data_IF_920282877720
#
_entry.id   IF_920282877720
#
_cell.length_a   1.000
_cell.length_b   1.000
_cell.length_c   1.000
_cell.angle_alpha   90.00
_cell.angle_beta   90.00
_cell.angle_gamma   90.00
#
_symmetry.space_group_name_H-M   'P 1'
#
loop_
_entity.id
_entity.type
_entity.pdbx_description
1 polymer ?
#
# COMPACT_ATOMS: atom_id res chain seq x y z
N UNK A 1 -108.06 8.07 15.57
CA UNK A 1 -107.40 8.64 17.04
C UNK A 1 -105.84 8.36 16.93
N UNK A 2 -104.86 10.00 16.68
CA UNK A 2 -104.15 9.91 17.45
C UNK A 2 -102.88 9.17 17.41
N UNK A 3 -102.20 9.32 16.69
CA UNK A 3 -100.82 10.08 17.21
C UNK A 3 -99.58 9.24 17.75
N UNK A 4 -98.48 9.26 17.28
CA UNK A 4 -97.51 10.35 16.50
C UNK A 4 -95.81 10.03 16.71
N UNK A 5 -95.28 10.02 16.10
CA UNK A 5 -93.82 11.01 15.85
C UNK A 5 -92.48 10.18 16.36
N UNK A 6 -91.86 9.44 15.27
CA UNK A 6 -90.53 10.26 15.49
C UNK A 6 -89.52 10.78 15.93
N UNK A 7 -88.93 10.47 15.97
CA UNK A 7 -87.30 10.11 15.02
C UNK A 7 -86.32 9.43 15.65
N UNK A 8 -85.13 9.76 15.09
CA UNK A 8 -83.72 10.14 15.45
C UNK A 8 -83.02 9.30 14.88
N UNK A 9 -82.18 10.09 13.78
CA UNK A 9 -81.16 9.63 13.35
C UNK A 9 -80.03 10.77 14.31
N UNK A 10 -78.90 9.81 13.94
CA UNK A 10 -78.14 10.57 14.13
C UNK A 10 -76.22 9.92 14.24
N UNK A 11 -75.67 9.56 13.68
CA UNK A 11 -74.37 8.99 13.47
C UNK A 11 -73.63 8.22 12.82
N UNK A 12 -73.18 8.20 12.46
CA UNK A 12 -71.87 7.77 12.35
C UNK A 12 -71.56 7.90 11.26
N UNK A 13 -71.07 8.96 11.28
CA UNK A 13 -69.65 9.49 9.75
C UNK A 13 -68.39 9.50 10.38
N UNK A 14 -67.84 8.94 11.24
CA UNK A 14 -66.72 9.22 11.77
C UNK A 14 -65.21 8.31 12.07
N UNK A 15 -65.92 6.53 11.46
CA UNK A 15 -64.76 5.76 11.97
C UNK A 15 -64.02 5.22 10.27
N UNK A 16 -64.24 5.91 9.11
CA UNK A 16 -63.52 5.42 8.24
C UNK A 16 -62.53 6.21 7.71
N UNK A 17 -61.66 6.92 8.47
CA UNK A 17 -60.46 8.15 8.21
C UNK A 17 -59.36 7.31 9.07
N UNK A 18 -59.22 6.82 10.29
CA UNK A 18 -58.18 6.51 10.92
C UNK A 18 -57.49 5.49 10.22
N UNK A 19 -57.77 4.76 9.21
CA UNK A 19 -56.99 3.28 8.56
C UNK A 19 -56.31 3.92 7.41
N UNK A 20 -56.41 4.46 6.98
CA UNK A 20 -55.84 4.80 5.81
C UNK A 20 -54.22 5.70 6.43
N UNK A 21 -53.58 5.59 7.43
CA UNK A 21 -52.76 6.49 7.68
C UNK A 21 -51.57 5.61 7.97
N UNK A 22 -52.01 4.76 8.64
CA UNK A 22 -50.97 3.82 8.83
C UNK A 22 -49.57 2.63 8.05
N UNK A 23 -50.43 2.99 6.77
CA UNK A 23 -49.90 1.94 6.00
C UNK A 23 -48.99 2.24 5.15
N UNK A 24 -48.18 3.97 5.78
CA UNK A 24 -47.13 4.89 4.83
C UNK A 24 -45.88 4.70 5.42
N UNK A 25 -45.88 4.30 6.46
CA UNK A 25 -44.44 4.42 7.19
C UNK A 25 -43.85 3.02 7.82
N UNK A 26 -44.25 2.12 6.20
CA UNK A 26 -43.30 0.87 6.81
C UNK A 26 -42.05 0.43 5.65
N UNK A 27 -42.04 1.73 4.81
CA UNK A 27 -41.18 1.39 3.67
C UNK A 27 -39.72 2.49 3.54
N UNK A 28 -39.64 2.66 4.65
CA UNK A 28 -38.77 4.07 5.09
C UNK A 28 -37.20 3.43 5.73
N UNK A 29 -37.49 2.18 6.02
CA UNK A 29 -36.23 1.18 6.76
C UNK A 29 -35.45 0.16 5.99
N UNK A 30 -35.64 0.12 4.88
CA UNK A 30 -35.20 -0.92 3.70
C UNK A 30 -34.49 -0.41 3.04
N UNK A 31 -33.36 0.52 2.74
CA UNK A 31 -32.32 0.22 2.13
C UNK A 31 -31.45 0.90 2.54
N UNK A 32 -29.94 0.80 4.13
CA UNK A 32 -28.83 0.58 4.17
C UNK A 32 -28.45 -0.06 4.50
N UNK A 33 -28.60 -1.19 4.48
CA UNK A 33 -27.71 -2.32 4.42
C UNK A 33 -26.19 -2.00 3.89
N UNK A 34 -25.33 -1.20 4.63
CA UNK A 34 -24.56 -1.17 3.49
C UNK A 34 -24.13 -2.50 3.03
N UNK A 35 -24.04 -2.59 1.62
CA UNK A 35 -23.37 -3.68 1.37
C UNK A 35 -22.00 -4.09 1.38
N UNK A 36 -21.96 -5.24 2.58
CA UNK A 36 -20.36 -5.00 2.87
C UNK A 36 -19.40 -5.46 1.83
N UNK A 37 -18.67 -4.57 1.23
CA UNK A 37 -18.01 -4.65 0.60
C UNK A 37 -16.40 -5.26 1.40
N UNK A 38 -16.03 -6.75 0.82
CA UNK A 38 -15.63 -7.63 1.78
C UNK A 38 -13.73 -7.29 0.17
N UNK A 39 -13.51 -6.61 0.30
CA UNK A 39 -11.82 -6.60 -0.28
C UNK A 39 -10.83 -7.21 1.31
N UNK A 40 -9.76 -7.84 -0.33
CA UNK A 40 -9.03 -8.69 -0.31
C UNK A 40 -7.93 -7.79 -0.90
N UNK A 41 -6.49 -7.12 -0.27
CA UNK A 41 -5.79 -6.41 -0.53
C UNK A 41 -4.47 -6.91 -0.69
N UNK A 42 -3.64 -7.19 -1.53
CA UNK A 42 -2.86 -7.74 -2.50
C UNK A 42 -1.46 -6.94 -2.40
N UNK A 43 -0.64 -6.54 -1.59
CA UNK A 43 0.77 -5.89 -1.68
C UNK A 43 0.31 -4.98 -0.34
N UNK A 44 1.82 -4.49 -0.07
CA UNK A 44 1.64 -3.11 1.26
C UNK A 44 1.32 -2.08 0.99
N UNK A 45 2.11 -1.15 -0.52
CA UNK A 45 1.87 0.14 -0.81
C UNK A 45 -0.36 -0.21 -0.81
N UNK A 46 -0.44 -0.94 -1.38
CA UNK A 46 -2.49 -1.24 -1.14
C UNK A 46 -2.84 -1.33 0.13
N UNK A 47 -2.73 -1.96 0.91
CA UNK A 47 -3.24 -1.88 2.40
C UNK A 47 -3.04 -0.88 2.99
N UNK A 48 -1.68 0.12 3.17
CA UNK A 48 -1.82 1.25 3.67
C UNK A 48 -2.47 2.44 3.31
N UNK A 49 -2.79 2.27 1.90
CA UNK A 49 -3.95 3.70 1.47
C UNK A 49 -5.27 2.80 1.32
N UNK A 50 -5.53 2.04 1.72
CA UNK A 50 -6.77 1.84 1.93
C UNK A 50 -7.33 2.08 3.59
N UNK A 51 -6.07 1.69 4.46
CA UNK A 51 -6.29 1.80 5.97
C UNK A 51 -6.08 3.53 6.08
N UNK A 52 -5.14 4.18 4.94
CA UNK A 52 -4.79 5.50 5.25
C UNK A 52 -6.67 6.71 4.60
N UNK A 53 -7.17 6.25 3.99
CA UNK A 53 -8.35 6.54 3.18
C UNK A 53 -9.60 6.36 4.14
N UNK A 54 -9.68 5.09 5.43
CA UNK A 54 -10.48 4.42 6.35
C UNK A 54 -11.35 3.91 5.78
N UNK A 55 -10.36 3.10 4.98
CA UNK A 55 -11.70 1.81 4.21
C UNK A 55 -11.33 0.00 5.24
N UNK A 56 -10.67 0.51 6.21
CA UNK A 56 -10.47 -0.77 6.74
C UNK A 56 -11.36 -1.36 7.24
N UNK A 57 -12.68 -1.69 7.44
CA UNK A 57 -14.42 -1.97 7.56
C UNK A 57 -14.37 -3.03 6.65
N UNK A 58 -14.05 -2.83 5.52
CA UNK A 58 -13.97 -3.21 4.24
C UNK A 58 -12.96 -4.15 4.21
N UNK A 59 -11.93 -4.04 4.74
CA UNK A 59 -10.83 -5.37 4.74
C UNK A 59 -11.17 -6.89 5.34
N UNK A 60 -11.06 -8.07 4.33
CA UNK A 60 -11.59 -9.29 4.96
C UNK A 60 -10.04 -9.83 4.93
N UNK A 61 -9.56 -9.79 4.53
CA UNK A 61 -7.66 -10.60 4.00
C UNK A 61 -6.69 -9.33 3.39
N UNK A 62 -5.14 -9.57 3.87
CA UNK A 62 -4.38 -8.97 3.28
C UNK A 62 -3.44 -10.14 3.03
N UNK A 63 -1.90 -9.67 2.03
CA UNK A 63 -1.35 -10.46 1.49
C UNK A 63 -0.14 -10.00 2.39
N UNK A 64 0.64 -10.87 2.87
CA UNK A 64 2.08 -11.62 3.74
C UNK A 64 2.49 -10.09 3.61
N UNK A 65 2.93 -9.16 2.72
CA UNK A 65 3.91 -8.36 2.29
C UNK A 65 2.90 -7.21 3.51
N UNK A 66 2.17 -6.99 3.20
CA UNK A 66 1.10 -6.05 4.21
C UNK A 66 1.27 -5.89 5.50
N UNK A 67 1.37 -4.79 6.49
CA UNK A 67 1.20 -4.31 7.89
C UNK A 67 0.47 -3.90 8.35
N UNK A 68 -0.27 -4.60 9.35
CA UNK A 68 -1.81 -4.23 9.86
C UNK A 68 -1.59 -3.26 11.29
N UNK A 69 -2.34 -2.12 11.64
CA UNK A 69 -2.13 -1.38 12.45
C UNK A 69 -2.23 -2.60 13.98
N UNK A 70 -1.59 -2.07 15.05
CA UNK A 70 -1.70 -2.77 16.09
C UNK A 70 -3.34 -3.27 16.47
N UNK A 71 -3.64 -4.47 17.33
CA UNK A 71 -4.67 -5.24 17.32
C UNK A 71 -5.74 -5.47 15.99
N UNK A 72 -5.32 -5.01 14.79
CA UNK A 72 -6.33 -5.53 14.12
C UNK A 72 -5.63 -6.72 13.00
N UNK A 73 -6.10 -7.27 13.36
CA UNK A 73 -6.18 -9.22 12.43
C UNK A 73 -6.53 -9.28 11.31
N UNK A 74 -6.30 -9.88 10.54
CA UNK A 74 -6.97 -10.55 9.35
C UNK A 74 -6.25 -11.26 8.73
N UNK A 75 -7.21 -12.27 7.80
CA UNK A 75 -6.24 -13.70 7.66
C UNK A 75 -4.90 -13.09 6.25
N UNK A 76 -4.31 -13.66 6.52
CA UNK A 76 -2.85 -13.46 5.22
C UNK A 76 -3.59 -14.78 4.09
N UNK A 77 -3.06 -14.62 3.08
CA UNK A 77 -3.39 -15.08 1.63
C UNK A 77 -2.54 -14.99 0.93
N UNK A 78 -1.40 -15.03 1.60
CA UNK A 78 -0.25 -15.43 0.88
C UNK A 78 0.47 -14.42 0.14
N UNK A 79 1.38 -15.08 -1.06
CA UNK A 79 2.66 -13.91 -1.10
C UNK A 79 1.43 -13.20 -2.80
N UNK A 80 1.45 -12.35 -2.47
CA UNK A 80 0.51 -11.76 -4.01
C UNK A 80 1.08 -11.84 -5.29
N UNK A 81 2.03 -12.57 -5.46
CA UNK A 81 2.34 -13.10 -6.90
C UNK A 81 1.95 -14.42 -7.12
N UNK A 82 1.54 -15.27 -6.03
CA UNK A 82 1.30 -16.41 -6.15
C UNK A 82 -0.19 -16.76 -4.79
N UNK A 83 -1.40 -15.62 -5.72
CA UNK A 83 -2.58 -16.30 -4.96
C UNK A 83 -3.21 -17.67 -5.13
N UNK A 84 -3.81 -18.02 -4.47
CA UNK A 84 -4.56 -19.26 -4.88
C UNK A 84 -6.41 -18.51 -4.98
N UNK A 85 -6.68 -18.89 -6.36
CA UNK A 85 -7.87 -18.68 -6.19
C UNK A 85 -9.33 -19.37 -5.29
N UNK A 86 -8.88 -20.46 -5.12
CA UNK A 86 -9.59 -21.48 -3.67
C UNK A 86 -9.34 -20.73 -2.47
N UNK A 87 -8.09 -19.97 -2.16
CA UNK A 87 -8.02 -19.43 -0.64
C UNK A 87 -8.68 -17.98 -0.73
N UNK A 88 -8.89 -17.73 -1.77
CA UNK A 88 -9.57 -16.14 -1.43
C UNK A 88 -11.05 -16.31 -2.04
N UNK A 89 -11.44 -17.42 -2.66
CA UNK A 89 -13.27 -17.31 -2.99
C UNK A 89 -13.76 -17.80 -1.58
N UNK A 90 -12.80 -18.68 -1.02
CA UNK A 90 -13.15 -19.62 0.69
C UNK A 90 -13.35 -17.97 1.35
N UNK A 91 -13.09 -17.15 1.21
CA UNK A 91 -13.32 -15.31 2.39
C UNK A 91 -14.53 -15.05 1.84
N UNK A 92 -15.06 -15.10 0.35
CA UNK A 92 -16.30 -14.91 -0.31
C UNK A 92 -15.95 -13.07 -0.55
N UNK A 93 -14.94 -12.69 -0.75
CA UNK A 93 -14.52 -11.55 -1.58
C UNK A 93 -15.05 -10.67 -2.71
N UNK A 94 -15.62 -9.62 -2.86
CA UNK A 94 -16.82 -9.05 -3.37
C UNK A 94 -15.51 -8.30 -4.02
N UNK A 95 -13.93 -8.15 -3.71
CA UNK A 95 -13.41 -7.00 -4.32
C UNK A 95 -11.58 -7.61 -4.38
N UNK A 96 -10.74 -7.55 -5.31
CA UNK A 96 -9.44 -7.90 -5.03
C UNK A 96 -8.77 -6.86 -5.03
N UNK A 97 -7.77 -5.97 -4.51
CA UNK A 97 -7.46 -4.62 -5.12
C UNK A 97 -5.74 -5.21 -4.99
N UNK A 98 -5.11 -4.94 -6.12
CA UNK A 98 -3.49 -5.23 -5.81
C UNK A 98 -2.80 -4.17 -6.84
N UNK A 99 -1.89 -4.73 -7.16
CA UNK A 99 -0.61 -4.08 -8.26
C UNK A 99 -0.72 -5.14 -9.61
N UNK A 100 -0.04 -4.39 -10.84
CA UNK A 100 -0.12 -5.51 -11.86
C UNK A 100 1.19 -7.07 -11.59
N UNK A 101 1.93 -6.50 -10.31
CA UNK A 101 2.31 -7.73 -9.80
C UNK A 101 1.24 -9.20 -9.70
N UNK A 102 0.24 -9.09 -9.02
CA UNK A 102 -0.81 -9.58 -8.18
C UNK A 102 -0.40 -11.02 -9.44
N UNK A 103 -1.09 -11.81 -9.36
CA UNK A 103 -0.89 -13.17 -9.99
C UNK A 103 -1.07 -14.81 -9.09
N UNK A 104 -1.06 -16.05 -9.69
CA UNK A 104 -0.79 -16.03 -11.51
C UNK A 104 -1.89 -15.26 -12.08
N UNK A 105 -1.95 -14.84 -13.52
CA UNK A 105 -3.18 -14.64 -14.81
C UNK A 105 -4.28 -15.25 -14.21
N UNK A 106 -3.86 -16.49 -13.83
CA UNK A 106 -5.33 -17.92 -14.09
C UNK A 106 -6.09 -17.81 -12.82
N UNK A 107 -5.37 -17.09 -11.77
CA UNK A 107 -6.10 -16.83 -10.86
C UNK A 107 -7.21 -15.78 -10.57
N UNK A 108 -6.34 -14.78 -11.47
CA UNK A 108 -6.92 -13.34 -11.35
C UNK A 108 -8.22 -13.66 -12.02
N UNK A 109 -7.90 -14.02 -13.63
CA UNK A 109 -9.47 -15.06 -14.50
C UNK A 109 -10.44 -15.60 -13.77
N UNK A 110 -9.92 -16.63 -12.83
CA UNK A 110 -11.27 -17.49 -11.62
C UNK A 110 -12.03 -16.50 -11.11
N UNK A 111 -11.12 -15.49 -10.44
CA UNK A 111 -11.64 -14.35 -9.45
C UNK A 111 -12.45 -13.82 -10.16
N UNK A 112 -12.37 -13.57 -11.75
CA UNK A 112 -13.28 -12.72 -11.96
C UNK A 112 -14.15 -13.31 -12.22
N UNK A 113 -14.29 -14.73 -13.09
CA UNK A 113 -15.27 -15.29 -13.59
C UNK A 113 -16.01 -15.72 -12.21
N UNK A 114 -15.65 -16.00 -11.00
CA UNK A 114 -16.71 -16.04 -9.80
C UNK A 114 -17.58 -15.03 -9.50
N UNK A 115 -17.41 -13.77 -10.23
CA UNK A 115 -17.74 -11.75 -9.91
C UNK A 115 -17.18 -11.79 -8.72
N UNK A 116 -16.05 -11.91 -8.61
CA UNK A 116 -14.68 -11.12 -7.83
C UNK A 116 -14.54 -9.76 -8.66
N UNK A 117 -14.59 -8.03 -8.29
CA UNK A 117 -14.01 -7.19 -8.99
C UNK A 117 -12.62 -7.27 -8.85
N UNK A 118 -11.49 -7.60 -9.68
CA UNK A 118 -10.38 -7.23 -9.93
C UNK A 118 -9.74 -6.75 -10.30
N UNK A 119 -9.58 -5.26 -8.92
CA UNK A 119 -8.82 -3.79 -9.88
C UNK A 119 -7.43 -3.85 -9.51
N UNK A 120 -6.76 -3.43 -10.50
CA UNK A 120 -5.35 -3.32 -10.62
C UNK A 120 -5.10 -1.60 -10.73
N UNK A 121 -3.44 -1.65 -9.54
CA UNK A 121 -3.41 0.36 -8.98
C UNK A 121 -2.27 0.10 -9.55
N UNK A 122 -1.79 1.21 -10.25
CA UNK A 122 -0.47 1.49 -10.42
C UNK A 122 0.78 1.16 -9.65
N UNK A 123 2.21 0.65 -10.28
CA UNK A 123 3.23 1.23 -9.19
C UNK A 123 4.53 1.83 -9.42
N UNK A 124 3.67 2.85 -10.24
CA UNK A 124 5.24 3.62 -10.50
C UNK A 124 5.91 3.89 -8.69
N UNK A 125 6.98 4.25 -9.11
CA UNK A 125 8.37 4.52 -7.96
C UNK A 125 8.08 5.81 -7.73
N UNK A 126 7.20 6.66 -8.03
CA UNK A 126 7.66 8.47 -7.51
C UNK A 126 6.42 8.83 -7.21
N UNK A 127 6.71 10.10 -6.75
CA UNK A 127 5.50 10.79 -6.04
C UNK A 127 4.22 11.21 -6.80
N UNK A 128 4.30 10.85 -7.98
CA UNK A 128 3.06 11.28 -8.95
C UNK A 128 2.55 9.88 -9.28
N UNK A 129 3.05 8.89 -9.59
CA UNK A 129 2.25 7.51 -9.31
C UNK A 129 1.95 7.26 -8.02
N UNK A 130 2.57 7.87 -6.32
CA UNK A 130 1.53 7.59 -5.18
C UNK A 130 0.58 8.35 -5.06
N UNK A 131 0.51 9.56 -5.57
CA UNK A 131 -0.77 10.53 -5.82
C UNK A 131 -1.55 10.05 -6.64
N UNK A 132 -1.60 9.17 -7.80
CA UNK A 132 -2.46 8.68 -8.59
C UNK A 132 -3.19 7.92 -8.06
N UNK A 133 -2.32 6.33 -7.74
CA UNK A 133 -2.81 5.18 -6.55
C UNK A 133 -3.88 5.78 -5.46
N UNK A 134 -3.75 7.16 -4.83
CA UNK A 134 -4.62 7.46 -4.06
C UNK A 134 -5.68 7.51 -4.85
N UNK A 135 -5.91 8.70 -5.80
CA UNK A 135 -6.52 8.52 -6.40
C UNK A 135 -7.69 7.32 -6.85
N UNK A 136 -6.75 6.49 -7.60
CA UNK A 136 -7.41 5.46 -7.62
C UNK A 136 -7.98 4.26 -6.68
N UNK A 137 -7.28 4.58 -5.46
CA UNK A 137 -8.11 3.32 -4.89
C UNK A 137 -9.17 4.34 -3.83
N UNK A 138 -9.21 5.45 -4.14
CA UNK A 138 -10.34 6.32 -3.53
C UNK A 138 -11.31 5.82 -4.34
N UNK A 139 -11.65 6.51 -5.86
CA UNK A 139 -12.40 6.15 -6.77
C UNK A 139 -12.98 4.72 -6.74
N UNK A 140 -12.18 3.52 -6.43
CA UNK A 140 -12.64 2.10 -6.42
C UNK A 140 -13.37 1.98 -4.82
N UNK A 141 -13.32 2.95 -3.56
CA UNK A 141 -13.58 2.56 -2.60
C UNK A 141 -14.50 3.78 -2.13
N UNK A 142 -15.10 4.55 -3.28
CA UNK A 142 -15.63 5.78 -2.83
C UNK A 142 -14.95 6.70 -1.53
N UNK A 143 -14.11 7.09 -1.71
CA UNK A 143 -13.27 7.54 -0.26
C UNK A 143 -11.90 8.64 -0.78
N UNK A 144 -13.34 9.95 -2.01
CA UNK A 144 -12.33 10.88 -2.71
C UNK A 144 -12.29 11.79 -1.68
N UNK A 145 -13.08 11.89 -0.76
CA UNK A 145 -12.68 13.03 -0.01
C UNK A 145 -11.54 12.94 1.34
N UNK A 146 -11.63 11.66 1.77
CA UNK A 146 -10.22 11.03 2.41
C UNK A 146 -8.92 11.53 1.40
N UNK A 147 -9.08 11.23 0.31
CA UNK A 147 -8.09 11.10 -1.09
C UNK A 147 -7.30 12.79 -0.81
N UNK A 148 -8.37 13.86 -0.94
CA UNK A 148 -7.84 15.09 -0.95
C UNK A 148 -7.28 15.68 0.28
N UNK A 149 -7.50 14.92 1.56
CA UNK A 149 -6.68 15.17 2.55
C UNK A 149 -5.78 14.15 2.28
N UNK A 150 -5.20 13.22 2.65
CA UNK A 150 -4.18 12.16 2.10
C UNK A 150 -3.03 12.73 1.18
N UNK A 151 -3.58 13.10 0.17
CA UNK A 151 -2.28 14.22 -1.04
C UNK A 151 -2.34 15.09 0.02
N UNK A 152 -2.97 16.06 0.18
CA UNK A 152 -1.87 17.31 1.16
C UNK A 152 -1.33 17.00 1.99
N UNK A 153 -1.22 16.04 3.05
CA UNK A 153 -0.21 15.11 3.87
C UNK A 153 1.07 14.82 3.32
N UNK A 154 0.45 14.22 2.22
CA UNK A 154 1.70 13.51 1.24
C UNK A 154 2.93 14.52 0.58
N UNK A 155 1.70 15.67 0.26
CA UNK A 155 2.66 16.88 -0.48
C UNK A 155 3.75 17.55 0.48
N UNK A 156 3.06 17.47 1.74
CA UNK A 156 3.67 18.29 3.04
C UNK A 156 4.97 17.48 3.33
N UNK A 157 4.49 16.17 3.64
CA UNK A 157 5.49 15.25 3.85
C UNK A 157 7.08 15.62 2.33
N UNK A 158 6.72 15.60 1.71
CA UNK A 158 7.61 15.39 0.39
C UNK A 158 8.27 16.90 0.13
N UNK A 159 7.63 17.95 0.27
CA UNK A 159 8.19 19.39 0.41
C UNK A 159 9.61 19.76 1.59
N UNK A 160 8.59 19.01 2.69
CA UNK A 160 10.10 18.81 4.28
C UNK A 160 10.90 18.11 3.92
N UNK A 161 10.88 17.14 2.51
CA UNK A 161 12.35 16.43 2.32
C UNK A 161 12.68 17.01 1.26
N UNK A 162 12.39 17.65 0.84
CA UNK A 162 13.09 18.84 -0.51
C UNK A 162 13.66 19.71 0.54
N UNK A 163 12.47 20.45 1.29
CA UNK A 163 13.66 21.52 2.34
C UNK A 163 14.89 20.75 2.93
N UNK A 164 15.41 19.74 3.12
CA UNK A 164 16.29 19.21 3.67
C UNK A 164 16.91 18.62 3.13
N UNK A 165 17.08 18.89 1.62
CA UNK A 165 18.13 17.94 0.78
C UNK A 165 19.22 18.84 1.23
N UNK A 166 20.91 18.28 1.17
CA UNK A 166 22.03 18.34 1.14
C UNK A 166 22.25 19.54 -0.56
N UNK A 167 23.26 20.25 -0.15
CA UNK A 167 24.16 20.76 -1.41
C UNK A 167 24.29 19.64 -2.65
N UNK A 168 24.20 19.62 -3.80
CA UNK A 168 24.65 18.75 -4.42
C UNK A 168 26.13 18.16 -4.44
N UNK A 169 27.20 18.68 -4.30
CA UNK A 169 28.39 18.36 -3.71
C UNK A 169 28.39 17.57 -2.59
N UNK A 170 27.52 17.38 -1.49
CA UNK A 170 27.28 17.31 -0.51
C UNK A 170 26.52 15.78 -0.39
N UNK A 171 25.82 15.49 -1.36
CA UNK A 171 25.24 14.29 -1.28
C UNK A 171 25.69 12.69 -1.50
N UNK A 172 25.68 11.84 -0.53
CA UNK A 172 25.91 10.58 0.63
C UNK A 172 25.76 9.43 -0.85
N UNK A 173 26.74 8.85 -1.77
CA UNK A 173 26.20 8.06 -2.29
C UNK A 173 25.70 6.48 -1.71
N UNK A 174 24.63 6.28 -2.39
CA UNK A 174 24.02 5.01 -1.50
C UNK A 174 23.13 4.15 -2.55
N UNK A 175 23.94 3.03 -1.95
CA UNK A 175 23.58 1.76 -3.00
C UNK A 175 22.35 0.65 -2.19
N UNK A 176 21.44 0.33 -2.93
CA UNK A 176 20.40 -0.59 -2.48
C UNK A 176 21.04 -1.89 -3.20
N UNK A 177 20.75 -2.90 -2.07
CA UNK A 177 21.44 -4.17 -2.31
C UNK A 177 20.34 -5.33 -2.33
N UNK A 178 19.83 -6.06 -2.87
CA UNK A 178 18.69 -7.16 -2.91
C UNK A 178 19.44 -8.27 -2.87
N UNK A 179 20.14 -9.00 -1.87
CA UNK A 179 20.80 -9.92 -1.37
C UNK A 179 19.45 -11.02 -1.07
N UNK A 180 20.36 -12.11 -1.80
CA UNK A 180 19.47 -13.52 -1.54
C UNK A 180 20.60 -14.26 -1.47
N UNK A 181 20.78 -15.46 -0.45
CA UNK A 181 21.74 -16.51 -0.08
C UNK A 181 21.87 -17.21 -1.36
N UNK A 182 22.90 -17.33 -1.77
CA UNK A 182 23.64 -18.40 -3.12
C UNK A 182 23.73 -17.27 -4.42
N UNK A 183 22.99 -16.49 -4.52
CA UNK A 183 22.47 -15.60 -5.69
C UNK A 183 23.43 -14.28 -5.67
N UNK A 184 23.83 -13.81 -7.32
CA UNK A 184 24.62 -12.69 -7.05
C UNK A 184 23.59 -11.41 -6.65
N UNK A 185 24.04 -10.28 -6.07
CA UNK A 185 23.62 -9.42 -5.84
C UNK A 185 22.49 -8.46 -6.59
N UNK A 186 21.56 -8.49 -6.43
CA UNK A 186 20.96 -7.58 -7.62
C UNK A 186 20.62 -5.81 -7.07
N UNK A 187 21.52 -5.03 -8.16
CA UNK A 187 21.07 -3.46 -7.41
C UNK A 187 19.87 -3.01 -7.85
N UNK A 188 19.34 -1.84 -7.38
CA UNK A 188 18.19 -1.13 -7.80
C UNK A 188 19.02 0.23 -8.54
N UNK A 189 18.43 -0.14 -9.58
CA UNK A 189 18.96 1.26 -10.41
C UNK A 189 17.40 2.57 -10.71
N UNK A 190 17.62 2.74 -11.58
CA UNK A 190 16.24 4.04 -11.74
C UNK A 190 15.02 3.32 -12.37
N UNK A 191 14.16 4.26 -11.61
CA UNK A 191 12.74 3.57 -11.32
C UNK A 191 12.30 2.20 -10.70
N UNK A 192 13.26 2.34 -9.74
CA UNK A 192 12.78 1.43 -8.30
C UNK A 192 12.39 2.23 -7.37
N UNK A 193 11.91 1.52 -6.45
CA UNK A 193 11.26 2.00 -4.82
C UNK A 193 12.17 2.76 -3.95
N UNK A 194 13.69 1.53 -3.96
CA UNK A 194 14.73 2.23 -3.26
C UNK A 194 15.78 3.46 -4.09
N UNK A 195 15.79 3.77 -5.36
CA UNK A 195 15.97 5.13 -5.94
C UNK A 195 14.83 6.03 -5.30
N UNK A 196 13.82 5.91 -5.57
CA UNK A 196 13.19 7.14 -5.21
C UNK A 196 13.43 7.56 -3.33
N UNK A 197 13.35 6.58 -2.96
CA UNK A 197 13.41 6.88 -1.57
C UNK A 197 15.05 6.95 -1.27
N UNK A 198 15.97 7.10 -1.77
CA UNK A 198 17.44 7.48 -1.40
C UNK A 198 17.15 8.80 -2.05
N UNK A 199 16.53 9.45 -3.25
CA UNK A 199 16.49 10.25 -3.80
C UNK A 199 15.70 11.34 -2.72
N UNK A 200 14.63 10.91 -2.33
CA UNK A 200 13.63 12.42 -1.52
C UNK A 200 14.65 11.95 0.07
N UNK A 201 15.55 11.19 0.53
CA UNK A 201 16.22 11.04 1.25
C UNK A 201 17.24 12.35 1.02
N UNK A 202 17.72 12.53 -0.24
CA UNK A 202 18.90 13.44 -0.33
C UNK A 202 20.02 12.79 -0.46
N UNK A 203 20.09 11.45 -1.19
CA UNK A 203 21.39 10.58 -1.44
C UNK A 203 21.47 10.68 -3.04
N UNK A 204 22.55 10.11 -3.55
CA UNK A 204 22.47 10.29 -4.72
C UNK A 204 22.66 8.56 -5.15
N UNK A 205 21.77 7.63 -5.83
CA UNK A 205 21.86 6.35 -6.17
C UNK A 205 23.04 6.32 -7.51
N UNK A 206 24.50 5.94 -7.38
CA UNK A 206 24.80 6.09 -8.72
C UNK A 206 24.69 4.92 -9.50
N UNK A 207 23.90 3.89 -9.25
CA UNK A 207 23.27 2.49 -9.70
C UNK A 207 22.52 3.40 -11.09
N UNK A 208 21.33 4.48 -10.55
CA UNK A 208 20.27 4.86 -11.33
C UNK A 208 20.84 5.37 -12.43
N UNK A 209 22.52 5.97 -12.78
CA UNK A 209 22.58 6.81 -14.05
C UNK A 209 23.36 5.39 -14.94
N UNK A 210 23.31 4.10 -14.28
CA UNK A 210 23.63 3.15 -15.80
C UNK A 210 22.84 2.13 -16.04
N UNK A 211 21.53 2.05 -14.89
CA UNK A 211 20.74 0.74 -15.17
C UNK A 211 19.19 1.46 -14.55
N UNK A 212 18.28 0.41 -15.22
CA UNK A 212 16.78 1.00 -14.90
C UNK A 212 16.55 -0.64 -14.51
N UNK A 213 15.82 -0.50 -13.39
CA UNK A 213 14.84 -1.88 -12.66
C UNK A 213 16.18 -2.24 -11.93
N UNK A 214 16.18 -4.14 -11.40
CA UNK A 214 17.02 -4.13 -10.75
C UNK A 214 17.55 -5.47 -11.64
N UNK A 215 18.66 -5.08 -11.73
CA UNK A 215 19.78 -5.72 -12.05
C UNK A 215 21.33 -6.70 -11.27
N UNK A 216 21.31 -7.73 -11.40
CA UNK A 216 21.99 -8.34 -10.74
C UNK A 216 23.91 -7.56 -11.49
N UNK A 217 24.53 -7.28 -10.42
CA UNK A 217 25.64 -6.38 -10.49
C UNK A 217 26.85 -7.19 -9.93
N UNK A 218 27.64 -7.67 -10.72
CA UNK A 218 28.80 -7.71 -9.97
C UNK A 218 29.76 -7.08 -8.49
N UNK A 219 30.39 -7.31 -7.73
CA UNK A 219 31.13 -7.16 -6.59
C UNK A 219 31.75 -5.56 -7.28
N UNK A 220 32.56 -6.19 -7.94
CA UNK A 220 33.66 -5.16 -8.94
C UNK A 220 33.01 -3.80 -9.57
N UNK A 221 31.68 -4.07 -9.99
CA UNK A 221 31.01 -3.10 -10.55
C UNK A 221 30.31 -2.36 -9.60
N UNK A 222 29.97 -2.24 -8.28
CA UNK A 222 29.37 -2.17 -7.31
C UNK A 222 30.91 -1.04 -6.75
N UNK A 223 31.60 -1.68 -6.38
CA UNK A 223 33.37 -0.90 -5.98
C UNK A 223 33.38 0.28 -6.64
N UNK A 224 33.41 -0.34 -8.17
CA UNK A 224 33.40 1.25 -9.07
C UNK A 224 32.67 2.62 -8.76
N UNK A 225 31.07 1.85 -8.42
CA UNK A 225 30.35 3.09 -7.84
C UNK A 225 30.71 3.89 -6.30
N UNK A 226 31.55 3.13 -5.63
CA UNK A 226 32.61 3.82 -3.89
C UNK A 226 31.08 4.43 -3.45
N UNK A 227 30.03 3.47 -2.67
CA UNK A 227 29.22 3.81 -1.81
C UNK A 227 29.51 4.95 -0.76
N UNK A 228 28.91 5.35 -0.08
CA UNK A 228 29.13 5.65 1.13
C UNK A 228 28.19 4.88 2.02
N UNK A 229 27.43 4.17 1.46
CA UNK A 229 26.49 3.92 2.49
C UNK A 229 25.95 2.77 1.26
N UNK A 230 25.49 1.58 2.17
CA UNK A 230 24.99 0.70 1.53
C UNK A 230 23.57 0.00 2.43
N UNK A 231 22.53 0.03 1.38
CA UNK A 231 21.03 0.05 2.14
C UNK A 231 20.76 -1.76 1.53
N UNK A 232 19.89 -1.85 2.62
CA UNK A 232 19.55 -3.74 2.50
C UNK A 232 18.38 -3.82 3.19
N UNK A 233 17.20 -4.18 2.58
CA UNK A 233 16.23 -4.99 3.82
C UNK A 233 17.02 -5.83 4.78
N UNK A 234 15.70 -5.17 6.15
CA UNK A 234 15.72 -5.66 7.16
C UNK A 234 16.50 -7.36 7.44
N UNK A 235 14.82 -7.68 6.81
CA UNK A 235 15.16 -9.13 6.25
C UNK A 235 15.91 -9.63 5.65
N UNK A 236 16.81 -9.34 5.28
CA UNK A 236 18.22 -9.41 4.73
C UNK A 236 19.41 -9.48 5.24
N UNK A 237 19.52 -8.33 5.76
CA UNK A 237 20.44 -7.79 7.27
C UNK A 237 20.47 -8.94 7.91
N UNK A 238 19.14 -9.68 8.85
CA UNK A 238 19.11 -10.06 9.73
C UNK A 238 19.45 -11.59 9.19
N UNK A 239 18.92 -12.22 8.57
CA UNK A 239 19.27 -13.76 7.53
C UNK A 239 20.57 -13.89 7.20
N UNK A 240 21.45 -12.73 6.74
CA UNK A 240 22.68 -12.89 6.59
C UNK A 240 23.52 -12.86 8.05
N UNK A 241 23.12 -12.56 8.70
CA UNK A 241 23.99 -12.28 10.14
C UNK A 241 24.77 -10.78 10.01
N UNK A 242 24.31 -9.37 9.96
CA UNK A 242 24.48 -8.78 9.96
C UNK A 242 25.55 -8.14 8.81
N UNK A 243 26.22 -6.76 9.28
CA UNK A 243 27.31 -5.70 8.22
C UNK A 243 28.57 -6.60 7.91
N UNK A 244 28.80 -7.55 9.25
CA UNK A 244 30.28 -7.94 8.83
C UNK A 244 29.69 -9.51 8.32
N UNK A 245 28.77 -10.44 8.68
CA UNK A 245 28.62 -11.21 7.34
C UNK A 245 28.51 -10.71 5.71
N UNK A 246 27.76 -9.65 6.05
CA UNK A 246 27.56 -9.30 4.13
C UNK A 246 29.38 -8.84 3.79
N UNK A 247 29.33 -8.51 4.39
CA UNK A 247 30.64 -7.75 3.81
C UNK A 247 31.89 -9.63 3.98
N UNK A 248 31.83 -10.08 4.18
CA UNK A 248 32.70 -11.46 4.69
C UNK A 248 31.94 -12.40 3.02
N UNK A 249 30.82 -11.71 2.74
CA UNK A 249 30.21 -12.70 1.47
C UNK A 249 30.47 -11.94 0.18
N UNK A 250 30.57 -10.48 0.10
CA UNK A 250 31.47 -10.06 -0.71
C UNK A 250 32.60 -8.92 -0.27
N UNK A 251 33.78 -9.28 -0.10
CA UNK A 251 34.47 -8.90 0.27
C UNK A 251 35.50 -7.73 -0.31
N UNK A 252 34.91 -7.56 -1.48
CA UNK A 252 35.26 -6.59 -2.50
C UNK A 252 34.85 -5.23 -2.37
N UNK A 253 33.88 -5.47 -1.11
CA UNK A 253 33.43 -3.98 -0.64
C UNK A 253 33.64 -3.44 0.29
N UNK A 254 34.67 -4.30 1.06
CA UNK A 254 35.80 -3.98 1.69
C UNK A 254 36.43 -2.58 0.91
N UNK A 255 36.57 -2.21 -0.09
CA UNK A 255 37.24 -1.83 -0.66
C UNK A 255 36.13 -0.37 -1.17
N UNK A 256 35.24 -0.58 -0.66
CA UNK A 256 34.35 1.07 -0.57
C UNK A 256 34.70 1.90 0.43
N UNK A 257 33.83 3.38 0.50
CA UNK A 257 33.47 3.96 1.88
C UNK A 257 32.82 3.30 2.85
N UNK A 258 31.58 2.63 2.05
CA UNK A 258 30.67 1.93 2.75
C UNK A 258 31.05 0.59 3.77
N UNK A 259 31.78 -0.13 3.09
CA UNK A 259 32.35 -1.42 3.40
C UNK A 259 33.98 -0.82 4.56
N UNK A 260 34.37 0.42 4.43
CA UNK A 260 35.12 0.52 5.20
C UNK A 260 35.03 0.94 6.77
N UNK A 261 33.65 1.68 6.55
CA UNK A 261 33.05 2.19 8.04
C UNK A 261 32.33 1.09 8.18
N UNK A 262 31.80 0.19 7.70
CA UNK A 262 30.52 -0.75 7.81
C UNK A 262 29.26 -0.25 7.52
N UNK A 263 29.45 1.11 6.96
CA UNK A 263 28.01 1.64 6.86
C UNK A 263 27.16 0.79 6.08
N UNK A 264 26.54 -0.17 6.31
CA UNK A 264 25.59 -0.72 6.32
C UNK A 264 24.08 -0.98 6.73
N UNK A 265 22.97 0.19 6.24
CA UNK A 265 22.11 0.57 6.90
C UNK A 265 21.11 -0.37 6.56
N UNK A 266 19.82 -0.78 7.30
CA UNK A 266 18.78 -1.54 7.15
C UNK A 266 17.47 -0.44 6.80
N UNK A 267 16.95 -1.04 5.73
CA UNK A 267 15.10 -0.46 5.16
C UNK A 267 14.51 -1.70 5.63
N UNK A 268 12.94 -0.78 5.99
CA UNK A 268 11.94 -2.22 5.95
C UNK A 268 11.74 -2.33 4.60
N UNK A 269 11.53 -3.70 4.50
CA UNK A 269 11.53 -4.11 3.04
C UNK A 269 9.96 -4.04 2.92
N UNK A 270 8.86 -3.47 3.76
CA UNK A 270 7.58 -3.52 3.36
C UNK A 270 7.27 -2.09 2.55
N UNK A 271 8.35 -1.22 2.39
CA UNK A 271 8.23 -0.24 2.01
C UNK A 271 8.89 -0.15 0.55
N UNK A 272 8.96 -1.01 0.17
CA UNK A 272 9.80 -1.35 -1.07
C UNK A 272 8.64 -2.30 -2.20
N UNK A 273 7.54 -2.64 -1.48
CA UNK A 273 6.59 -2.95 -2.19
C UNK A 273 5.43 -2.66 -2.85
N UNK A 274 5.47 -2.41 -4.10
CA UNK A 274 4.26 -2.71 -5.07
C UNK A 274 4.34 -0.75 -4.95
N UNK A 275 5.43 -0.05 -5.40
CA UNK A 275 5.98 1.35 -5.51
C UNK A 275 6.30 2.50 -4.69
N UNK A 276 6.26 3.45 -5.24
CA UNK A 276 6.51 4.29 -3.51
C UNK A 276 5.03 4.62 -2.72
N UNK A 277 5.07 4.55 -1.50
CA UNK A 277 4.11 4.33 -0.51
C UNK A 277 3.88 5.55 0.40
N UNK A 278 3.43 5.32 1.35
CA UNK A 278 3.57 6.13 2.62
C UNK A 278 4.70 5.94 3.29
N UNK A 279 4.51 4.55 3.33
CA UNK A 279 6.04 4.02 4.43
C UNK A 279 6.97 4.09 3.77
N UNK A 280 7.11 4.32 2.36
CA UNK A 280 8.46 4.93 1.68
C UNK A 280 8.65 6.17 2.01
N UNK A 281 7.82 7.02 2.07
CA UNK A 281 8.80 8.51 2.61
C UNK A 281 8.77 8.45 4.00
N UNK A 282 8.23 7.86 5.04
CA UNK A 282 8.54 7.67 6.32
C UNK A 282 9.94 6.91 6.56
N UNK A 283 10.34 6.07 5.49
CA UNK A 283 11.59 5.32 5.02
C UNK A 283 12.87 6.51 4.61
N UNK A 284 12.13 7.20 3.88
CA UNK A 284 13.31 8.27 3.29
C UNK A 284 13.40 9.34 4.52
N UNK A 285 12.73 9.58 4.94
CA UNK A 285 12.69 10.81 5.98
C UNK A 285 14.23 10.37 7.15
N UNK A 286 13.60 8.58 7.43
CA UNK A 286 14.82 7.97 8.40
C UNK A 286 16.04 8.00 8.01
N UNK A 287 16.16 7.54 6.79
CA UNK A 287 17.10 7.81 5.77
C UNK A 287 17.80 8.93 5.59
N UNK A 288 17.07 9.87 6.02
CA UNK A 288 17.52 11.45 5.48
C UNK A 288 18.55 11.44 6.94
N UNK A 289 17.67 11.47 7.98
CA UNK A 289 18.40 11.53 9.20
C UNK A 289 19.41 10.71 9.53
N UNK A 290 19.59 9.51 8.72
CA UNK A 290 21.05 9.04 9.27
C UNK A 290 22.13 9.50 8.15
N UNK A 291 21.94 10.04 6.90
CA UNK A 291 22.66 10.17 6.24
C UNK A 291 23.30 11.49 6.29
N UNK A 292 22.45 12.44 6.96
CA UNK A 292 22.70 13.73 7.49
C UNK A 292 22.53 14.07 8.98
N UNK A 293 23.19 13.38 9.93
CA UNK A 293 22.74 13.66 11.51
C UNK A 293 22.83 15.52 11.77
#
# INVERSE_FOLDING_TARGET
MKNTLSPVRTXXRTALTAAALLLASTNLFANNAPSSERVVSAGSAVTELLLALDAKDSLVAVDVTSTLPQGMELPDVGYHRRLSAEGLLALSPTKLIGSDEMGPTTTLNQLKSAGVDVEIVNTEANVDGLLHRIDQIATIMNRESQATNLKQEVKAQVESLQANQPAPSAKKKVLFLLIHEGRPANVAGLDTTPDAIIELAGGDNPAAKKLTSYKPLSTEAMVEMQPDVILVSGRSYETMGGADAILKAMPLLAATPAGQTKNIITIDGHALVGGLGLKSLSEAKRLNALLYP
#
